data_IF_645139152512
#
_entry.id   IF_645139152512
#
_cell.length_a   1.000
_cell.length_b   1.000
_cell.length_c   1.000
_cell.angle_alpha   90.00
_cell.angle_beta   90.00
_cell.angle_gamma   90.00
#
_symmetry.space_group_name_H-M   'P 1'
#
loop_
_entity.id
_entity.type
_entity.pdbx_description
1 polymer ?
#
# COMPACT_ATOMS: atom_id res chain seq x y z
N UNK A 1 7.33 1.79 -0.50
CA UNK A 1 8.76 2.09 0.43
C UNK A 1 9.83 2.26 -0.62
N UNK A 2 11.22 3.41 -0.26
CA UNK A 2 12.36 3.77 -1.29
C UNK A 2 13.45 4.01 -0.63
N UNK A 3 14.20 3.20 -1.47
CA UNK A 3 15.83 3.15 -1.16
C UNK A 3 16.37 4.34 -1.62
N UNK A 4 17.29 5.43 -1.67
CA UNK A 4 17.98 6.16 -2.58
C UNK A 4 19.15 6.02 -2.53
N UNK A 5 20.20 5.75 -3.20
CA UNK A 5 21.27 5.99 -3.80
C UNK A 5 21.92 7.56 -3.18
N UNK A 6 22.96 7.94 -2.77
CA UNK A 6 23.18 9.10 -1.81
C UNK A 6 23.57 9.96 -2.36
N UNK A 7 24.00 9.68 -4.33
CA UNK A 7 23.52 10.54 -5.59
C UNK A 7 22.44 10.80 -6.00
N UNK A 8 21.05 10.36 -5.66
CA UNK A 8 19.96 10.76 -6.05
C UNK A 8 19.50 11.88 -6.44
N UNK A 9 18.98 12.41 -6.96
CA UNK A 9 17.97 14.06 -7.03
C UNK A 9 16.67 13.64 -7.53
N UNK A 10 15.78 14.49 -6.09
CA UNK A 10 14.32 14.24 -6.56
C UNK A 10 14.02 15.99 -6.62
N UNK A 11 12.74 15.47 -7.48
CA UNK A 11 12.40 17.12 -7.84
C UNK A 11 10.96 16.72 -8.42
N UNK A 12 9.88 17.64 -8.52
CA UNK A 12 9.66 17.90 -9.90
C UNK A 12 9.41 19.44 -11.16
N UNK A 13 9.93 18.71 -12.09
CA UNK A 13 10.66 19.64 -13.60
C UNK A 13 9.32 20.04 -14.19
N UNK A 14 8.30 19.83 -14.26
CA UNK A 14 7.37 19.28 -15.30
C UNK A 14 7.13 21.29 -16.33
N UNK A 15 6.52 21.69 -15.35
CA UNK A 15 5.72 22.87 -15.70
C UNK A 15 6.96 23.92 -15.80
N UNK A 16 8.20 23.78 -15.60
CA UNK A 16 9.63 24.46 -15.68
C UNK A 16 9.55 24.01 -17.37
N UNK A 17 9.13 23.22 -17.62
CA UNK A 17 9.58 22.43 -19.47
C UNK A 17 8.81 22.40 -19.82
N UNK A 18 7.24 23.20 -19.76
CA UNK A 18 6.48 22.88 -20.36
C UNK A 18 5.43 22.14 -20.37
N UNK A 19 5.71 21.21 -19.54
CA UNK A 19 4.94 19.96 -19.07
C UNK A 19 3.87 20.38 -18.17
N UNK A 20 2.70 19.24 -17.67
CA UNK A 20 2.02 19.53 -16.74
C UNK A 20 1.76 18.14 -16.54
N UNK A 21 1.61 17.59 -15.27
CA UNK A 21 1.80 16.28 -14.39
C UNK A 21 0.72 16.54 -13.14
N UNK A 22 -0.37 16.42 -13.13
CA UNK A 22 -1.37 16.55 -11.94
C UNK A 22 -1.75 15.68 -11.60
N UNK A 23 -1.65 14.51 -11.85
CA UNK A 23 -2.51 13.10 -11.47
C UNK A 23 -2.18 12.65 -9.98
N UNK A 24 -2.25 11.29 -10.03
CA UNK A 24 -1.80 10.85 -8.53
C UNK A 24 -0.36 11.54 -7.65
N UNK A 25 0.44 11.95 -8.72
CA UNK A 25 1.78 12.19 -8.34
C UNK A 25 1.84 13.22 -7.12
N UNK A 26 1.03 14.72 -7.37
CA UNK A 26 0.69 15.76 -6.17
C UNK A 26 -0.17 15.35 -4.67
N UNK A 27 -0.70 14.64 -5.28
CA UNK A 27 -1.63 14.05 -3.70
C UNK A 27 -0.67 12.79 -3.03
N UNK A 28 -0.01 12.09 -3.66
CA UNK A 28 0.66 11.04 -3.14
C UNK A 28 1.44 12.00 -2.59
N UNK A 29 2.90 12.57 -3.07
CA UNK A 29 3.98 13.33 -2.80
C UNK A 29 3.37 14.29 -1.34
N UNK A 30 1.86 14.64 -1.41
CA UNK A 30 1.54 15.20 -0.48
C UNK A 30 1.36 14.47 1.15
N UNK A 31 0.74 13.24 0.92
CA UNK A 31 0.80 12.66 2.14
C UNK A 31 2.39 12.21 2.19
N UNK A 32 3.16 12.13 1.64
CA UNK A 32 4.71 11.54 2.51
C UNK A 32 5.34 12.57 2.71
N UNK A 33 5.31 14.06 2.34
CA UNK A 33 5.93 15.17 3.03
C UNK A 33 5.19 16.32 3.47
N UNK A 34 3.73 16.16 3.65
CA UNK A 34 3.31 16.77 3.73
C UNK A 34 2.85 18.19 2.75
N UNK A 35 1.55 18.84 2.66
CA UNK A 35 1.27 19.31 2.19
C UNK A 35 2.17 21.10 1.60
N UNK A 36 2.71 21.29 2.86
CA UNK A 36 3.54 22.42 2.50
C UNK A 36 4.89 22.40 1.50
N UNK A 37 5.23 21.11 1.90
CA UNK A 37 6.61 20.65 1.32
C UNK A 37 6.34 20.41 -0.10
N UNK A 38 5.13 19.35 -0.17
CA UNK A 38 4.70 19.26 -1.54
C UNK A 38 4.46 20.31 -2.53
N UNK A 39 3.78 21.24 -1.91
CA UNK A 39 3.30 22.38 -3.02
C UNK A 39 4.98 23.52 -3.41
N UNK A 40 5.90 23.43 -2.27
CA UNK A 40 7.55 23.68 -2.52
C UNK A 40 7.91 23.06 -3.74
N UNK A 41 8.17 21.38 -3.43
CA UNK A 41 8.76 20.87 -4.51
C UNK A 41 7.99 21.31 -6.02
N UNK A 42 6.66 21.27 -6.09
CA UNK A 42 6.04 21.30 -7.18
C UNK A 42 6.10 23.09 -7.83
N UNK A 43 6.09 23.80 -7.25
CA UNK A 43 5.78 25.09 -7.69
C UNK A 43 6.88 25.89 -7.77
N UNK A 44 7.92 25.55 -6.97
CA UNK A 44 9.48 25.77 -7.35
C UNK A 44 10.47 25.45 -7.77
N UNK A 45 9.93 24.17 -8.06
CA UNK A 45 11.05 22.79 -9.42
C UNK A 45 11.77 22.95 -8.71
N UNK A 46 12.10 22.68 -7.40
CA UNK A 46 13.65 22.84 -6.42
C UNK A 46 13.78 21.34 -6.68
N UNK A 47 15.44 21.12 -6.79
CA UNK A 47 15.99 19.96 -6.45
C UNK A 47 16.30 19.59 -5.18
N UNK A 48 16.14 18.36 -5.06
CA UNK A 48 16.80 17.79 -3.43
C UNK A 48 17.67 16.93 -3.43
N UNK A 49 18.91 16.64 -2.26
CA UNK A 49 19.52 15.56 -2.60
C UNK A 49 18.77 13.99 -2.01
N UNK A 50 19.99 13.52 -1.84
CA UNK A 50 19.06 12.41 -1.02
C UNK A 50 18.62 12.48 0.50
N UNK A 51 19.94 12.78 0.97
CA UNK A 51 19.88 13.32 2.46
C UNK A 51 18.45 14.38 3.13
N UNK A 52 18.56 15.32 1.95
CA UNK A 52 17.13 16.46 1.94
C UNK A 52 16.01 15.51 1.69
N UNK A 53 15.66 14.56 0.92
CA UNK A 53 14.74 13.27 0.56
C UNK A 53 14.30 12.80 1.49
N UNK A 54 15.89 12.02 2.46
CA UNK A 54 15.17 11.58 3.63
C UNK A 54 15.03 12.33 5.27
N UNK A 55 15.25 12.99 4.84
CA UNK A 55 15.00 14.30 5.96
C UNK A 55 13.18 14.38 5.95
N UNK A 56 13.07 14.91 4.52
CA UNK A 56 11.47 15.21 4.73
C UNK A 56 10.57 13.98 4.44
N UNK A 57 11.25 12.58 4.69
CA UNK A 57 10.05 11.50 4.65
C UNK A 57 9.74 10.92 3.32
N UNK A 58 10.43 11.53 2.14
CA UNK A 58 10.16 10.70 0.67
C UNK A 58 11.02 9.64 0.49
N UNK A 59 11.96 9.07 1.37
CA UNK A 59 12.79 7.99 1.11
C UNK A 59 12.96 7.58 2.38
N UNK A 60 13.32 6.02 2.50
CA UNK A 60 12.88 5.49 3.57
C UNK A 60 14.60 5.90 4.11
N UNK A 61 15.49 5.53 3.54
CA UNK A 61 17.03 4.96 3.88
C UNK A 61 17.55 5.34 2.59
N UNK A 62 18.92 5.97 2.87
CA UNK A 62 20.03 6.30 1.47
C UNK A 62 21.03 5.53 2.15
N UNK A 63 21.49 5.05 1.24
CA UNK A 63 23.18 4.57 0.84
C UNK A 63 24.06 4.59 -0.23
N UNK A 64 25.05 4.28 -0.23
CA UNK A 64 26.15 4.27 -1.48
C UNK A 64 25.58 3.47 -2.54
N UNK A 65 26.02 4.18 -3.67
CA UNK A 65 24.97 3.90 -5.36
C UNK A 65 25.83 2.15 -5.32
N UNK A 66 26.68 2.07 -5.19
CA UNK A 66 27.10 0.68 -5.38
C UNK A 66 26.59 -0.42 -4.06
N UNK A 67 25.88 -0.06 -2.96
CA UNK A 67 25.00 -1.07 -2.15
C UNK A 67 23.98 -1.01 -2.10
N UNK A 68 23.15 0.12 -3.22
CA UNK A 68 21.52 0.05 -3.46
C UNK A 68 20.97 -1.32 -3.18
N UNK A 69 21.50 -1.91 -4.95
CA UNK A 69 20.64 -3.51 -5.02
C UNK A 69 20.75 -4.32 -4.18
N UNK A 70 21.69 -4.35 -2.78
CA UNK A 70 22.22 -5.45 -2.18
C UNK A 70 21.33 -4.64 -0.59
N UNK A 71 21.14 -3.54 -0.86
CA UNK A 71 20.21 -3.25 0.06
C UNK A 71 18.79 -3.62 0.03
N UNK A 72 18.52 -3.16 -1.23
CA UNK A 72 17.03 -3.92 -1.56
C UNK A 72 16.75 -5.24 -1.41
N UNK A 73 17.87 -5.88 -1.56
CA UNK A 73 17.92 -7.70 -1.69
C UNK A 73 17.99 -7.65 0.09
N UNK A 74 18.12 -7.26 1.11
CA UNK A 74 18.28 -7.41 2.23
C UNK A 74 16.71 -7.33 2.81
N UNK A 75 16.51 -5.67 2.18
CA UNK A 75 14.91 -5.57 2.80
C UNK A 75 13.31 -6.92 2.21
N UNK A 76 13.98 -6.97 0.93
CA UNK A 76 13.16 -8.13 0.00
C UNK A 76 12.76 -9.26 1.21
N UNK A 77 14.64 -10.02 1.65
CA UNK A 77 14.40 -10.85 2.58
C UNK A 77 13.91 -10.73 4.14
N UNK A 78 14.14 -10.03 4.83
CA UNK A 78 13.62 -9.22 5.73
C UNK A 78 11.99 -9.31 5.52
N UNK A 79 11.18 -9.22 4.61
CA UNK A 79 9.49 -9.09 3.60
C UNK A 79 9.42 -10.83 4.12
N UNK A 80 10.19 -11.22 3.07
CA UNK A 80 9.79 -12.88 3.00
C UNK A 80 9.87 -13.55 3.66
N UNK A 81 10.74 -13.32 5.56
CA UNK A 81 10.29 -13.84 6.58
C UNK A 81 8.89 -13.38 7.54
N UNK A 82 8.12 -12.67 6.48
CA UNK A 82 6.83 -11.96 7.05
C UNK A 82 5.63 -13.28 6.72
N UNK A 83 4.39 -13.12 6.96
CA UNK A 83 3.31 -13.64 6.83
C UNK A 83 3.09 -12.92 5.70
N UNK A 84 2.93 -13.73 4.24
CA UNK A 84 2.71 -13.28 2.93
C UNK A 84 1.39 -12.80 2.87
N UNK A 85 0.22 -13.43 3.57
CA UNK A 85 -0.93 -12.93 3.44
C UNK A 85 -1.41 -11.92 4.25
N UNK A 86 -0.18 -11.77 5.44
CA UNK A 86 -1.19 -10.49 6.39
C UNK A 86 -0.21 -9.65 5.30
N UNK A 87 0.45 -9.30 4.45
CA UNK A 87 1.49 -8.81 4.07
C UNK A 87 0.81 -8.32 3.19
N UNK A 88 -0.17 -8.79 2.19
CA UNK A 88 -0.99 -8.77 0.91
C UNK A 88 -1.97 -8.17 1.08
N UNK A 89 -2.55 -8.27 2.68
CA UNK A 89 -3.55 -7.35 3.34
C UNK A 89 -3.21 -6.00 3.95
N UNK A 90 -2.01 -5.59 4.43
CA UNK A 90 -1.47 -4.79 4.69
C UNK A 90 -1.55 -3.76 3.49
N UNK A 91 -1.39 -4.44 2.25
CA UNK A 91 -1.07 -3.93 1.32
C UNK A 91 -2.51 -3.11 0.44
N UNK A 92 -3.35 -4.04 1.02
CA UNK A 92 -4.81 -3.91 -0.11
C UNK A 92 -5.10 -2.74 1.14
N UNK A 93 -4.81 -2.57 1.93
CA UNK A 93 -5.63 -1.73 2.91
C UNK A 93 -5.41 -0.37 3.11
N UNK A 94 -3.28 0.01 2.64
CA UNK A 94 -3.27 1.21 1.99
C UNK A 94 -3.72 1.42 0.95
N UNK A 95 -4.02 0.58 0.04
CA UNK A 95 -4.66 0.79 -1.04
C UNK A 95 -6.16 1.39 -0.82
N UNK A 96 -6.86 0.49 0.00
CA UNK A 96 -8.01 1.37 -0.09
C UNK A 96 -8.37 2.46 0.55
N UNK A 97 -7.30 3.15 1.24
CA UNK A 97 -7.36 4.59 1.73
C UNK A 97 -6.61 5.30 0.43
N UNK A 98 -5.96 5.21 -0.08
CA UNK A 98 -5.96 5.95 -1.75
C UNK A 98 -6.24 6.21 -2.77
N UNK A 99 -6.86 4.41 -2.87
CA UNK A 99 -7.62 4.76 -4.60
C UNK A 99 -9.07 4.68 -4.25
N UNK A 100 -9.93 5.03 -3.57
CA UNK A 100 -11.30 5.21 -3.09
C UNK A 100 -11.46 3.66 -3.03
N UNK A 101 -12.88 3.86 -3.59
CA UNK A 101 -13.81 2.82 -4.36
C UNK A 101 -12.90 1.41 -5.01
N UNK A 102 -12.43 2.02 -5.91
CA UNK A 102 -11.49 1.06 -6.68
C UNK A 102 -10.45 0.13 -5.31
N UNK A 103 -9.49 0.60 -4.57
CA UNK A 103 -8.80 0.48 -3.51
C UNK A 103 -9.65 -0.52 -2.44
N UNK A 104 -11.01 -0.06 -2.07
CA UNK A 104 -11.75 -0.59 -1.36
C UNK A 104 -12.05 -2.15 -1.97
N UNK A 105 -12.43 -2.27 -3.01
CA UNK A 105 -13.24 -3.61 -3.91
C UNK A 105 -11.97 -4.34 -3.99
N UNK A 106 -10.56 -4.00 -4.03
CA UNK A 106 -9.43 -4.98 -3.72
C UNK A 106 -9.64 -5.86 -2.74
N UNK A 107 -9.53 -4.88 -1.64
CA UNK A 107 -9.88 -4.86 -0.06
C UNK A 107 -10.70 -6.16 -0.03
N UNK A 108 -12.26 -5.57 -0.41
CA UNK A 108 -12.95 -6.73 -0.11
C UNK A 108 -13.34 -7.98 -1.41
N UNK A 109 -12.52 -8.02 -1.93
CA UNK A 109 -12.13 -9.29 -3.00
C UNK A 109 -11.51 -10.29 -2.09
N UNK A 110 -10.26 -9.61 -1.36
CA UNK A 110 -9.61 -10.60 -0.48
C UNK A 110 -10.65 -11.14 0.70
N UNK A 111 -11.09 -10.49 0.99
CA UNK A 111 -12.41 -10.82 2.54
C UNK A 111 -13.27 -11.75 1.91
N UNK A 112 -13.83 -11.60 0.42
CA UNK A 112 -14.57 -12.38 -0.21
C UNK A 112 -13.61 -13.97 -0.42
N UNK A 113 -12.62 -13.86 -0.47
CA UNK A 113 -12.23 -15.17 -0.63
C UNK A 113 -11.39 -16.15 0.66
N UNK A 114 -11.33 -15.02 1.71
CA UNK A 114 -11.38 -15.64 2.51
C UNK A 114 -13.05 -16.17 3.63
N UNK A 115 -14.05 -15.74 3.54
CA UNK A 115 -14.98 -16.02 3.56
C UNK A 115 -15.39 -17.41 2.98
N UNK A 116 -15.36 -17.45 1.52
CA UNK A 116 -15.50 -18.77 0.69
C UNK A 116 -14.45 -19.83 1.35
N UNK A 117 -13.45 -19.51 1.61
CA UNK A 117 -12.59 -20.66 2.46
C UNK A 117 -12.90 -21.49 3.58
N UNK A 118 -14.17 -20.54 4.71
CA UNK A 118 -14.64 -20.44 6.05
C UNK A 118 -15.62 -22.00 5.89
N UNK A 119 -15.78 -22.64 7.16
CA UNK A 119 -16.85 -23.79 7.14
C UNK A 119 -18.05 -22.82 7.10
N UNK A 120 -18.37 -21.60 7.69
CA UNK A 120 -19.50 -21.00 7.53
C UNK A 120 -20.15 -20.83 6.00
N UNK A 121 -19.14 -19.99 5.05
CA UNK A 121 -19.66 -20.48 3.27
C UNK A 121 -20.33 -21.82 3.09
N UNK A 122 -19.38 -22.61 3.60
CA UNK A 122 -19.26 -24.05 3.22
C UNK A 122 -20.68 -24.76 3.61
N UNK A 123 -21.15 -24.19 4.96
CA UNK A 123 -22.25 -24.51 5.46
C UNK A 123 -23.67 -23.96 4.72
N UNK A 124 -23.44 -22.39 4.05
CA UNK A 124 -24.55 -21.81 3.57
C UNK A 124 -24.73 -22.96 2.06
N UNK A 125 -23.23 -22.61 1.38
CA UNK A 125 -23.02 -23.40 -0.24
C UNK A 125 -23.90 -24.74 0.05
N UNK A 126 -23.51 -25.76 1.11
CA UNK A 126 -23.90 -27.06 0.79
C UNK A 126 -25.32 -27.24 1.54
N UNK A 127 -25.97 -26.33 2.56
CA UNK A 127 -27.70 -26.43 2.86
C UNK A 127 -28.31 -26.18 1.49
N UNK A 128 -28.21 -24.99 0.37
CA UNK A 128 -28.14 -24.51 -0.99
C UNK A 128 -28.42 -25.76 -1.84
N UNK A 129 -27.25 -26.09 -2.58
CA UNK A 129 -27.20 -27.10 -3.13
C UNK A 129 -27.24 -28.21 -3.18
N UNK A 130 -27.14 -29.12 -1.85
CA UNK A 130 -26.77 -30.20 -2.01
C UNK A 130 -28.22 -30.88 -0.63
N UNK A 131 -28.38 -30.04 0.18
CA UNK A 131 -29.79 -30.31 1.19
C UNK A 131 -31.08 -29.33 0.48
N UNK A 132 -31.01 -28.53 0.24
CA UNK A 132 -31.77 -27.42 0.24
C UNK A 132 -32.75 -27.35 1.50
N UNK A 133 -32.43 -27.25 2.32
CA UNK A 133 -32.57 -26.87 3.70
C UNK A 133 -32.22 -25.01 3.96
N UNK A 134 -32.63 -25.01 5.04
CA UNK A 134 -32.07 -23.56 5.69
C UNK A 134 -30.42 -23.50 6.36
N UNK A 135 -29.95 -22.97 6.12
CA UNK A 135 -27.95 -23.22 6.77
C UNK A 135 -28.40 -23.07 8.33
N UNK A 136 -27.48 -23.42 8.85
CA UNK A 136 -27.25 -23.48 10.49
C UNK A 136 -26.36 -22.36 10.61
N UNK A 137 -26.39 -21.04 10.68
CA UNK A 137 -25.38 -20.40 10.72
C UNK A 137 -25.20 -20.17 12.41
N UNK A 138 -26.14 -20.64 13.33
CA UNK A 138 -26.08 -20.62 14.61
C UNK A 138 -24.76 -21.34 15.12
N UNK A 139 -24.70 -22.00 14.09
CA UNK A 139 -23.54 -23.00 15.20
C UNK A 139 -21.87 -22.38 15.01
N UNK A 140 -21.74 -21.38 14.16
CA UNK A 140 -20.22 -20.64 14.12
C UNK A 140 -19.84 -19.70 14.93
N UNK A 141 -21.15 -19.68 16.10
CA UNK A 141 -21.08 -18.10 17.06
C UNK A 141 -20.69 -17.00 16.56
N UNK A 142 -20.61 -16.03 17.24
CA UNK A 142 -20.01 -14.77 17.06
C UNK A 142 -18.42 -14.91 17.24
N UNK A 143 -18.12 -13.58 16.04
CA UNK A 143 -16.74 -13.41 16.15
C UNK A 143 -16.18 -12.93 17.42
N UNK A 144 -14.99 -13.32 17.97
CA UNK A 144 -14.76 -12.58 19.50
C UNK A 144 -14.35 -11.28 19.95
N UNK A 145 -14.91 -10.41 18.55
CA UNK A 145 -15.28 -8.58 18.89
C UNK A 145 -15.83 -8.63 19.13
N UNK A 146 -16.53 -8.42 20.16
CA UNK A 146 -17.43 -7.56 20.86
C UNK A 146 -16.68 -6.60 22.02
N UNK A 147 -16.48 -5.36 21.54
CA UNK A 147 -16.37 -4.15 21.93
C UNK A 147 -17.26 -3.94 22.78
#
# INVERSE_FOLDING_TARGET
>A
MTIAADNARFGQTGHRVGSFDAGYGSRLLAREVGTKKAKEIWFLCRQYDAQEALDMGLVNTVVPLDQLEDEGVKWAQEINEKSPTAIRFLKNAFHADTDGVTGLQILAGDLTMMYYTSDEAKEGRNAFLESKRQPDFKKFGRLPFHG
#
